data_IF_241679608115
#
_entry.id   IF_241679608115
#
_cell.length_a   1.000
_cell.length_b   1.000
_cell.length_c   1.000
_cell.angle_alpha   90.00
_cell.angle_beta   90.00
_cell.angle_gamma   90.00
#
_symmetry.space_group_name_H-M   'P 1'
#
loop_
_entity.id
_entity.type
_entity.pdbx_description
1 polymer ?
#
# COMPACT_ATOMS: atom_id res chain seq x y z
N UNK A 1 -10.46 -6.31 -0.77
CA UNK A 1 -9.90 -5.44 -0.39
C UNK A 1 -10.76 -4.54 -0.84
N UNK A 2 -11.83 -4.31 -2.16
CA UNK A 2 -12.97 -3.54 -1.88
C UNK A 2 -13.93 -3.45 -0.83
N UNK A 3 -14.29 -4.60 -0.35
CA UNK A 3 -15.11 -4.38 0.95
C UNK A 3 -14.11 -3.82 2.08
N UNK A 4 -12.96 -3.72 2.49
CA UNK A 4 -12.34 -3.52 3.29
C UNK A 4 -12.50 -1.65 3.00
N UNK A 5 -12.53 -1.04 2.18
CA UNK A 5 -12.66 0.63 2.18
C UNK A 5 -13.75 1.41 2.19
N UNK A 6 -15.28 0.38 1.83
CA UNK A 6 -16.37 0.50 2.01
C UNK A 6 -16.97 1.52 3.72
N UNK A 7 -16.51 0.85 4.31
CA UNK A 7 -16.35 1.78 6.17
C UNK A 7 -16.10 3.38 5.56
N UNK A 8 -14.76 3.71 4.82
CA UNK A 8 -14.46 4.79 4.82
C UNK A 8 -15.08 5.62 3.56
N UNK A 9 -15.58 4.75 2.67
CA UNK A 9 -16.64 5.21 1.28
C UNK A 9 -18.03 5.98 2.41
N UNK A 10 -18.21 5.00 3.05
CA UNK A 10 -19.67 5.06 3.68
C UNK A 10 -19.62 6.26 4.72
N UNK A 11 -19.01 6.46 5.40
CA UNK A 11 -18.60 7.47 6.55
C UNK A 11 -18.70 9.12 5.79
N UNK A 12 -17.58 8.92 4.66
CA UNK A 12 -17.44 10.02 4.20
C UNK A 12 -18.88 10.49 3.21
N UNK A 13 -19.77 9.96 2.78
CA UNK A 13 -21.46 10.10 2.27
C UNK A 13 -22.07 10.39 3.59
N UNK A 14 -21.88 9.92 4.54
CA UNK A 14 -22.88 10.07 5.50
C UNK A 14 -22.92 11.31 6.43
N UNK A 15 -21.87 11.82 6.39
CA UNK A 15 -20.58 13.02 6.55
C UNK A 15 -21.02 13.92 5.63
N UNK A 16 -22.16 13.72 4.50
CA UNK A 16 -22.46 14.56 3.63
C UNK A 16 -21.42 15.45 2.67
N UNK A 17 -20.63 14.48 2.22
CA UNK A 17 -19.08 14.66 0.85
C UNK A 17 -20.11 15.13 0.06
N UNK A 18 -19.86 15.98 -0.80
CA UNK A 18 -20.22 16.24 -2.02
C UNK A 18 -19.88 15.25 -3.32
N UNK A 19 -18.77 14.30 -2.95
CA UNK A 19 -18.61 13.59 -3.97
C UNK A 19 -17.41 12.38 -3.31
N UNK A 20 -16.97 11.18 -3.18
CA UNK A 20 -16.30 10.70 -3.17
C UNK A 20 -15.38 10.16 -4.40
N UNK A 21 -14.20 10.85 -4.56
CA UNK A 21 -13.18 10.43 -5.24
C UNK A 21 -12.51 9.71 -5.50
N UNK A 22 -12.31 8.11 -5.39
CA UNK A 22 -11.31 6.92 -5.29
C UNK A 22 -10.09 7.24 -6.78
N UNK A 23 -9.42 6.92 -6.06
CA UNK A 23 -8.10 6.81 -7.12
C UNK A 23 -7.51 5.58 -6.70
N UNK A 24 -6.85 4.98 -7.50
CA UNK A 24 -6.16 3.13 -7.21
C UNK A 24 -4.65 2.69 -8.28
N UNK A 25 -4.09 1.58 -8.29
CA UNK A 25 -3.78 1.20 -9.17
C UNK A 25 -4.19 -0.45 -8.91
N UNK A 26 -4.19 -1.21 -10.19
CA UNK A 26 -4.74 -2.36 -10.75
C UNK A 26 -2.94 -2.94 -11.47
N UNK A 27 -2.29 -3.97 -11.03
CA UNK A 27 -1.25 -4.87 -11.20
C UNK A 27 0.06 -4.02 -11.46
N UNK A 28 1.07 -3.94 -12.77
CA UNK A 28 2.24 -3.32 -13.36
C UNK A 28 2.09 -3.14 -14.61
N UNK A 29 1.23 -1.87 -14.84
CA UNK A 29 1.16 -1.52 -16.17
C UNK A 29 2.38 -0.50 -17.13
N UNK A 30 3.21 -0.45 -16.07
CA UNK A 30 4.58 0.36 -16.04
C UNK A 30 4.63 1.20 -16.73
N UNK A 31 3.29 2.66 -16.61
CA UNK A 31 3.32 3.65 -17.04
C UNK A 31 3.03 4.00 -18.48
N UNK A 32 1.99 3.02 -18.33
CA UNK A 32 1.19 2.91 -19.89
C UNK A 32 -0.35 2.56 -19.91
N UNK A 33 -1.09 2.92 -20.63
CA UNK A 33 -2.57 2.17 -20.43
C UNK A 33 -2.56 0.67 -21.25
N UNK A 34 -2.72 -0.31 -20.14
CA UNK A 34 -3.65 -1.77 -20.33
C UNK A 34 -4.85 -2.00 -20.06
N UNK A 35 -5.31 -2.49 -20.91
CA UNK A 35 -6.60 -2.95 -20.87
C UNK A 35 -6.55 -4.25 -19.73
N UNK A 36 -6.08 -5.14 -19.74
CA UNK A 36 -6.02 -5.96 -18.40
C UNK A 36 -5.83 -5.88 -17.33
N UNK A 37 -5.52 -3.99 -16.99
CA UNK A 37 -5.00 -3.57 -15.78
C UNK A 37 -6.27 -2.31 -15.42
N UNK A 38 -7.24 -2.14 -16.27
CA UNK A 38 -8.49 -0.94 -16.08
C UNK A 38 -9.13 -1.52 -14.72
N UNK A 39 -8.94 -0.56 -13.99
CA UNK A 39 -10.21 -0.90 -12.56
C UNK A 39 -11.52 -0.61 -13.01
N UNK A 40 -11.94 -0.85 -14.41
CA UNK A 40 -13.84 -0.50 -14.71
C UNK A 40 -14.06 -1.76 -13.94
N UNK A 41 -13.58 -3.09 -13.73
CA UNK A 41 -13.86 -4.42 -13.20
C UNK A 41 -14.15 -4.15 -11.46
N UNK A 42 -13.54 -3.01 -11.19
CA UNK A 42 -13.76 -2.39 -10.02
C UNK A 42 -14.56 -1.69 -9.79
N UNK A 43 -14.80 -0.90 -10.63
CA UNK A 43 -16.38 0.32 -10.47
C UNK A 43 -17.59 -0.50 -10.49
N UNK A 44 -17.32 -1.97 -11.31
CA UNK A 44 -18.99 -2.94 -11.28
C UNK A 44 -19.39 -3.56 -10.14
N UNK A 45 -18.09 -4.43 -9.15
CA UNK A 45 -18.39 -4.68 -7.93
C UNK A 45 -18.13 -3.49 -6.79
N UNK A 46 -17.70 -2.58 -6.70
CA UNK A 46 -17.97 -1.21 -5.91
C UNK A 46 -19.47 -1.29 -5.89
N UNK A 47 -20.53 -0.84 -7.34
CA UNK A 47 -21.87 -0.52 -7.47
C UNK A 47 -22.59 -1.48 -6.77
N UNK A 48 -22.30 -2.96 -7.10
CA UNK A 48 -22.94 -4.34 -6.29
C UNK A 48 -22.83 -4.01 -4.46
N UNK A 49 -21.58 -4.04 -4.11
CA UNK A 49 -21.39 -3.28 -2.42
C UNK A 49 -21.57 -2.21 -2.41
N UNK A 50 -21.99 -0.99 -3.06
CA UNK A 50 -22.73 0.47 -2.50
C UNK A 50 -23.99 0.19 -2.38
N UNK A 51 -24.86 -0.75 -3.42
CA UNK A 51 -25.74 -0.77 -3.88
C UNK A 51 -26.52 0.77 -4.55
N UNK A 52 -25.32 1.56 -5.24
CA UNK A 52 -25.44 2.92 -5.86
C UNK A 52 -24.40 2.78 -7.30
N UNK A 53 -25.21 3.89 -7.89
CA UNK A 53 -24.22 3.72 -8.92
C UNK A 53 -22.64 4.31 -8.82
N UNK A 54 -21.73 3.66 -9.96
CA UNK A 54 -20.48 4.22 -9.27
C UNK A 54 -20.11 5.24 -10.93
N UNK A 55 -19.21 6.43 -10.78
CA UNK A 55 -18.98 7.11 -11.99
C UNK A 55 -17.63 6.72 -12.42
N UNK A 56 -17.40 5.84 -13.63
CA UNK A 56 -16.24 5.44 -13.82
C UNK A 56 -15.55 6.65 -14.78
N UNK A 57 -14.38 7.26 -14.01
CA UNK A 57 -13.62 8.08 -15.62
C UNK A 57 -12.66 6.89 -15.93
N UNK A 58 -12.61 7.87 -17.32
CA UNK A 58 -11.69 6.91 -17.83
C UNK A 58 -10.00 6.83 -18.35
N UNK A 59 -10.26 8.29 -17.50
CA UNK A 59 -8.79 8.30 -16.83
C UNK A 59 -8.38 9.24 -15.28
N UNK A 60 -7.44 9.47 -14.95
CA UNK A 60 -7.13 10.11 -13.41
C UNK A 60 -6.98 11.31 -13.34
N UNK A 61 -6.64 11.81 -14.35
CA UNK A 61 -6.14 13.44 -14.33
C UNK A 61 -6.46 13.73 -15.95
N UNK A 62 -6.40 15.20 -15.99
CA UNK A 62 -6.78 16.06 -17.24
C UNK A 62 -8.03 16.68 -17.09
N UNK A 63 -8.78 17.49 -17.99
CA UNK A 63 -9.56 18.24 -18.05
C UNK A 63 -11.07 17.79 -18.05
N UNK A 64 -11.39 16.46 -18.57
CA UNK A 64 -12.79 15.59 -18.83
C UNK A 64 -12.50 14.96 -17.41
N UNK A 65 -11.87 14.29 -17.09
CA UNK A 65 -11.99 14.04 -15.14
C UNK A 65 -11.80 15.09 -13.99
N UNK A 66 -11.42 16.72 -14.73
CA UNK A 66 -11.87 17.56 -13.51
C UNK A 66 -13.29 17.52 -13.69
N UNK A 67 -13.73 17.86 -15.04
CA UNK A 67 -14.75 17.67 -15.31
C UNK A 67 -16.43 16.78 -14.82
N UNK A 68 -15.72 15.76 -14.92
CA UNK A 68 -16.72 14.55 -14.42
C UNK A 68 -16.51 14.31 -13.09
N UNK A 69 -15.74 15.01 -12.21
CA UNK A 69 -15.76 15.69 -10.82
C UNK A 69 -16.72 16.36 -10.25
N UNK A 70 -16.26 17.55 -11.00
CA UNK A 70 -17.20 18.65 -10.76
C UNK A 70 -18.67 18.18 -11.04
N UNK A 71 -19.37 18.04 -11.64
CA UNK A 71 -20.38 17.55 -12.49
C UNK A 71 -20.87 16.61 -11.62
N UNK A 72 -20.58 15.78 -10.71
CA UNK A 72 -20.82 14.60 -10.11
C UNK A 72 -21.65 15.14 -9.02
N UNK A 73 -23.45 14.49 -8.85
CA UNK A 73 -24.20 14.79 -8.18
C UNK A 73 -23.69 14.63 -6.93
N UNK A 74 -24.55 15.05 -5.67
CA UNK A 74 -24.30 14.97 -4.02
C UNK A 74 -24.16 13.83 -3.75
N UNK A 75 -23.10 13.53 -3.37
CA UNK A 75 -23.09 11.83 -2.74
C UNK A 75 -22.85 11.05 -3.63
N UNK A 76 -21.71 11.72 -4.74
CA UNK A 76 -21.80 10.51 -5.67
C UNK A 76 -20.24 9.63 -5.24
N UNK A 77 -20.28 8.43 -6.39
CA UNK A 77 -18.72 7.82 -5.88
C UNK A 77 -18.44 8.29 -7.40
N UNK A 78 -17.21 8.08 -7.39
CA UNK A 78 -16.26 8.55 -8.69
C UNK A 78 -14.78 7.52 -8.45
N UNK A 79 -14.56 6.69 -9.34
CA UNK A 79 -13.45 6.10 -9.80
C UNK A 79 -12.79 6.34 -10.34
N UNK A 80 -11.84 6.70 -10.67
CA UNK A 80 -10.54 6.79 -11.36
C UNK A 80 -10.04 5.82 -12.00
N UNK A 81 -9.70 6.30 -13.58
CA UNK A 81 -8.82 4.83 -13.98
C UNK A 81 -7.65 4.43 -13.01
N UNK A 82 -6.44 3.40 -13.80
CA UNK A 82 -5.57 2.89 -12.84
C UNK A 82 -4.28 4.11 -12.76
N UNK A 83 -4.32 4.63 -11.38
CA UNK A 83 -2.80 5.35 -11.59
C UNK A 83 -1.55 4.79 -12.32
N UNK A 84 -1.26 4.11 -12.20
CA UNK A 84 -0.06 3.21 -13.16
C UNK A 84 0.28 3.31 -14.26
N UNK A 85 -1.24 3.77 -15.03
CA UNK A 85 -0.95 4.01 -16.84
C UNK A 85 -0.44 5.52 -16.91
N UNK A 86 0.06 6.05 -15.84
CA UNK A 86 1.05 7.37 -15.42
C UNK A 86 2.00 6.64 -14.87
N UNK A 87 3.56 7.33 -15.77
CA UNK A 87 4.68 6.84 -15.36
C UNK A 87 5.20 7.87 -13.70
N UNK A 88 3.97 8.87 -14.13
CA UNK A 88 4.39 9.93 -12.95
C UNK A 88 4.24 9.52 -11.75
N UNK A 89 3.22 8.56 -11.58
CA UNK A 89 2.74 8.03 -9.83
C UNK A 89 3.79 7.16 -9.35
N UNK A 90 4.58 6.28 -10.39
CA UNK A 90 5.54 5.35 -9.69
C UNK A 90 7.03 6.49 -10.12
N UNK A 91 6.65 7.28 -10.16
CA UNK A 91 8.02 8.47 -11.06
C UNK A 91 9.30 7.68 -11.95
N UNK A 92 8.68 6.26 -12.44
CA UNK A 92 9.91 5.71 -13.22
C UNK A 92 8.65 4.36 -13.89
N UNK A 93 9.29 3.76 -14.95
CA UNK A 93 8.98 2.50 -15.43
C UNK A 93 10.38 1.84 -15.94
N UNK A 94 10.31 0.10 -16.42
CA UNK A 94 10.86 -0.26 -16.88
C UNK A 94 10.60 -0.39 -19.15
N UNK A 95 11.25 0.04 -19.47
CA UNK A 95 11.07 -0.17 -20.74
C UNK A 95 10.77 -2.03 -21.09
N UNK A 96 10.84 -2.08 -22.33
CA UNK A 96 10.51 -3.51 -22.95
C UNK A 96 12.02 -4.79 -22.90
N UNK A 97 13.17 -3.93 -22.78
CA UNK A 97 14.68 -4.35 -22.29
C UNK A 97 14.96 -4.40 -20.83
N UNK A 98 14.06 -3.86 -20.11
CA UNK A 98 14.35 -3.82 -18.47
C UNK A 98 14.52 -2.57 -17.96
N UNK A 99 15.11 -2.09 -18.53
CA UNK A 99 15.66 -0.30 -18.40
C UNK A 99 14.89 0.19 -17.34
N UNK A 100 15.69 0.80 -16.65
CA UNK A 100 14.80 1.63 -15.58
C UNK A 100 14.43 3.49 -16.49
N UNK A 101 13.55 3.85 -16.86
CA UNK A 101 13.29 5.35 -17.36
C UNK A 101 12.37 6.12 -16.27
N UNK A 102 13.17 7.18 -16.26
CA UNK A 102 12.45 8.18 -14.98
C UNK A 102 11.85 8.96 -15.83
N UNK A 103 10.54 9.45 -15.04
CA UNK A 103 9.44 10.69 -15.61
C UNK A 103 10.01 11.75 -15.39
N UNK A 104 9.82 12.68 -16.30
CA UNK A 104 10.56 14.10 -16.00
C UNK A 104 9.59 14.61 -14.83
N UNK A 105 10.44 15.50 -14.36
CA UNK A 105 10.09 16.09 -12.80
C UNK A 105 8.95 17.05 -13.12
N UNK A 106 9.04 17.66 -13.91
CA UNK A 106 7.53 18.75 -13.91
C UNK A 106 6.42 17.72 -14.61
N UNK A 107 6.44 16.67 -15.27
CA UNK A 107 5.42 16.06 -15.45
C UNK A 107 4.81 15.23 -14.15
N UNK A 108 6.16 14.71 -13.13
CA UNK A 108 5.48 14.21 -11.90
C UNK A 108 4.63 15.38 -11.25
N UNK A 109 5.13 16.70 -11.01
CA UNK A 109 4.82 18.01 -10.07
C UNK A 109 3.43 18.20 -10.89
N UNK A 110 3.09 18.26 -12.27
CA UNK A 110 1.43 18.36 -13.19
C UNK A 110 0.69 17.86 -12.78
N UNK A 111 1.07 15.86 -12.61
CA UNK A 111 0.26 14.89 -12.28
C UNK A 111 -0.48 14.73 -11.09
N UNK A 112 0.85 15.34 -9.97
CA UNK A 112 0.40 15.81 -8.73
C UNK A 112 -0.67 16.97 -8.33
N UNK A 113 -0.68 18.32 -9.19
CA UNK A 113 -1.07 19.06 -8.87
C UNK A 113 -2.49 18.81 -9.53
N UNK A 114 -3.14 17.79 -10.65
CA UNK A 114 -4.01 17.73 -11.27
C UNK A 114 -5.18 16.92 -10.51
N UNK A 115 -4.51 15.53 -9.38
CA UNK A 115 -4.99 14.92 -8.54
C UNK A 115 -5.15 15.97 -7.22
N UNK A 116 -4.09 16.34 -7.21
CA UNK A 116 -4.75 17.47 -5.88
C UNK A 116 -5.94 18.47 -6.05
N UNK A 117 -6.02 18.66 -7.37
CA UNK A 117 -7.42 19.34 -7.69
C UNK A 117 -8.68 18.78 -7.98
N UNK A 118 -9.00 17.61 -7.62
CA UNK A 118 -9.99 16.34 -7.60
C UNK A 118 -10.75 16.59 -6.06
N UNK A 119 -10.24 16.95 -5.01
CA UNK A 119 -10.97 17.19 -3.94
C UNK A 119 -10.37 18.25 -2.98
N UNK A 120 -11.28 18.48 -1.51
CA UNK A 120 -10.71 19.25 -0.92
C UNK A 120 -10.06 19.00 0.30
N UNK A 121 -10.28 17.54 0.72
CA UNK A 121 -9.62 16.80 1.55
C UNK A 121 -9.22 15.45 1.06
N UNK A 122 -7.79 15.27 1.77
CA UNK A 122 -7.30 13.87 0.79
C UNK A 122 -7.09 12.49 2.04
N UNK A 123 -7.79 11.69 1.90
CA UNK A 123 -7.98 10.15 3.40
C UNK A 123 -6.97 9.15 2.29
N UNK A 124 -6.05 9.01 3.10
CA UNK A 124 -4.97 7.74 2.59
C UNK A 124 -5.89 6.33 3.28
N UNK A 125 -6.04 5.41 2.31
CA UNK A 125 -6.83 4.37 3.15
C UNK A 125 -6.29 2.95 2.29
N UNK A 126 -4.82 3.42 1.82
CA UNK A 126 -3.80 2.66 1.21
C UNK A 126 -3.01 2.09 1.80
N UNK A 127 -2.78 1.40 3.00
CA UNK A 127 -1.59 1.18 4.11
C UNK A 127 -0.60 0.33 3.52
N UNK A 128 -0.86 -0.97 2.53
CA UNK A 128 -0.26 -1.56 1.54
C UNK A 128 0.53 -0.60 0.75
N UNK A 129 0.28 0.79 0.37
CA UNK A 129 1.57 1.36 -0.51
C UNK A 129 1.80 2.60 -0.01
N UNK A 130 1.44 2.89 1.73
CA UNK A 130 1.84 3.71 2.09
C UNK A 130 3.63 4.08 2.49
N UNK A 131 4.55 2.64 2.19
CA UNK A 131 6.00 2.62 1.93
C UNK A 131 6.65 2.89 0.87
N UNK A 132 5.87 3.86 0.11
CA UNK A 132 6.45 3.80 -1.17
C UNK A 132 5.69 5.70 -1.41
N UNK A 133 6.87 6.05 -1.77
CA UNK A 133 7.31 7.91 -2.18
C UNK A 133 6.07 7.99 -3.27
N UNK A 134 5.08 7.36 -3.79
CA UNK A 134 4.59 7.32 -5.35
C UNK A 134 3.84 8.95 -5.26
N UNK A 135 3.25 9.57 -6.31
CA UNK A 135 2.18 10.72 -6.20
C UNK A 135 1.08 10.50 -5.90
N UNK A 136 0.29 9.39 -5.42
CA UNK A 136 -0.84 9.56 -5.12
C UNK A 136 -0.61 9.36 -3.52
N UNK A 137 0.26 8.99 -2.75
CA UNK A 137 0.91 8.31 -1.82
C UNK A 137 1.09 10.16 -0.43
N UNK A 138 2.20 10.39 -1.20
CA UNK A 138 2.96 11.90 -0.72
C UNK A 138 2.65 13.45 -1.52
N UNK A 139 2.30 12.95 -2.87
CA UNK A 139 2.45 13.80 -3.73
C UNK A 139 1.05 14.86 -3.72
N UNK A 140 -0.44 14.63 -2.92
CA UNK A 140 -1.19 15.19 -2.73
C UNK A 140 -1.28 16.50 -2.00
N UNK A 141 -1.38 17.39 -2.26
CA UNK A 141 -1.18 18.66 -1.47
C UNK A 141 -2.44 19.43 -0.84
N UNK A 142 -2.84 19.11 0.04
CA UNK A 142 -4.05 19.40 0.78
C UNK A 142 -3.91 19.70 2.21
N UNK A 143 -4.68 21.05 2.34
CA UNK A 143 -4.22 21.04 3.96
C UNK A 143 -4.97 20.21 5.16
N UNK A 144 -6.01 19.26 4.76
CA UNK A 144 -6.68 18.21 5.86
C UNK A 144 -6.00 16.86 4.86
N UNK A 145 -5.35 16.06 5.61
CA UNK A 145 -5.16 14.61 4.77
C UNK A 145 -4.89 14.25 6.07
N UNK A 146 -6.05 12.61 6.02
CA UNK A 146 -6.57 11.75 6.95
C UNK A 146 -5.94 10.26 6.74
N UNK A 147 -5.89 9.37 7.54
CA UNK A 147 -5.62 7.92 7.47
C UNK A 147 -7.45 7.82 7.22
N UNK A 148 -8.00 6.96 6.70
CA UNK A 148 -8.83 5.82 6.40
C UNK A 148 -8.80 4.65 7.57
N UNK A 149 -10.64 4.20 7.67
CA UNK A 149 -10.30 3.27 8.52
C UNK A 149 -9.73 2.26 8.36
N UNK A 150 -9.13 2.15 7.27
CA UNK A 150 -8.03 0.56 7.19
C UNK A 150 -6.72 0.86 7.81
N UNK A 151 -6.18 2.42 7.19
CA UNK A 151 -4.88 2.73 7.46
C UNK A 151 -4.74 3.21 8.94
N UNK A 152 -6.13 4.04 9.62
CA UNK A 152 -6.24 3.90 11.17
C UNK A 152 -5.65 2.96 11.51
N UNK A 153 -6.33 1.85 11.49
CA UNK A 153 -6.48 0.38 12.52
C UNK A 153 -4.87 0.18 12.11
N UNK A 154 -4.10 -0.24 11.02
CA UNK A 154 -2.75 -0.46 10.85
C UNK A 154 -2.21 0.43 11.80
N UNK A 155 -2.00 1.42 11.97
CA UNK A 155 -1.61 2.47 12.54
C UNK A 155 -1.75 1.97 14.38
N UNK A 156 -2.86 2.10 14.50
CA UNK A 156 -3.32 1.62 15.71
C UNK A 156 -2.46 0.66 15.93
N UNK A 157 -2.28 -0.78 15.56
CA UNK A 157 -1.84 -2.11 16.09
C UNK A 157 -0.62 -1.66 15.83
N UNK A 158 -0.21 -0.89 15.06
CA UNK A 158 1.27 -1.00 15.12
C UNK A 158 1.87 -0.27 16.04
N UNK A 159 1.40 1.02 16.34
CA UNK A 159 1.73 1.64 17.16
C UNK A 159 1.59 0.95 19.23
N UNK A 160 0.63 0.37 19.48
CA UNK A 160 0.36 -0.68 20.36
C UNK A 160 1.96 -1.52 20.18
N UNK A 161 2.27 -2.56 19.61
CA UNK A 161 3.19 -2.94 19.18
C UNK A 161 4.83 -2.31 19.21
N UNK A 162 4.79 -1.14 18.85
CA UNK A 162 6.59 -0.28 18.34
C UNK A 162 6.42 0.46 19.44
N UNK A 163 5.14 1.36 20.06
CA UNK A 163 5.93 2.47 20.75
C UNK A 163 5.67 2.04 22.68
N UNK A 164 4.65 1.75 22.80
CA UNK A 164 4.11 1.20 24.14
C UNK A 164 3.49 -0.13 24.24
N UNK A 165 4.00 -1.62 23.71
CA UNK A 165 3.38 -2.73 24.12
C UNK A 165 3.05 -3.07 25.38
N UNK A 166 2.18 -4.17 25.28
CA UNK A 166 1.22 -4.63 26.71
C UNK A 166 2.45 -5.54 26.72
N UNK A 167 2.96 -6.09 28.11
CA UNK A 167 4.16 -6.79 28.24
C UNK A 167 3.47 -8.11 29.30
N UNK A 168 3.67 -9.14 28.67
CA UNK A 168 5.04 -10.03 28.08
C UNK A 168 4.42 -9.59 26.72
N UNK A 169 5.33 -8.49 26.07
CA UNK A 169 5.34 -8.75 24.46
C UNK A 169 5.98 -10.06 23.54
N UNK A 170 4.96 -10.88 22.93
CA UNK A 170 5.84 -11.86 22.27
C UNK A 170 5.65 -11.85 20.69
N UNK A 171 7.08 -12.08 20.00
CA UNK A 171 7.16 -11.86 18.80
C UNK A 171 7.11 -13.18 18.64
N UNK A 172 6.34 -14.20 17.58
CA UNK A 172 6.75 -15.35 16.60
C UNK A 172 7.18 -14.65 14.89
N UNK A 173 8.47 -15.39 15.09
CA UNK A 173 8.52 -15.01 13.76
C UNK A 173 8.87 -16.39 12.89
N UNK A 174 8.73 -16.62 11.62
CA UNK A 174 9.32 -17.36 10.62
C UNK A 174 9.20 -17.37 9.03
N UNK A 175 9.35 -18.30 8.46
CA UNK A 175 9.87 -18.38 6.72
C UNK A 175 11.06 -19.16 6.45
N UNK A 176 11.38 -18.98 5.61
CA UNK A 176 12.49 -19.99 4.71
C UNK A 176 13.65 -19.62 5.36
N UNK A 177 13.80 -18.54 4.87
CA UNK A 177 15.46 -17.94 5.47
C UNK A 177 15.60 -16.81 6.22
N UNK A 178 16.74 -16.91 7.25
CA UNK A 178 16.97 -16.00 8.14
C UNK A 178 17.97 -14.82 7.25
N UNK A 179 18.37 -14.48 6.26
CA UNK A 179 18.49 -13.93 5.57
C UNK A 179 17.64 -12.69 5.21
N UNK A 180 16.72 -13.04 4.89
CA UNK A 180 15.13 -12.14 4.93
C UNK A 180 14.78 -11.38 5.33
N UNK A 181 15.16 -11.63 6.84
CA UNK A 181 14.69 -11.35 8.13
C UNK A 181 15.66 -11.07 8.69
N UNK A 182 16.51 -10.69 8.62
CA UNK A 182 17.65 -10.16 10.13
C UNK A 182 17.12 -8.90 10.41
N UNK A 183 17.12 -7.49 9.69
CA UNK A 183 16.69 -6.62 10.30
C UNK A 183 15.35 -6.39 10.71
N UNK A 184 14.13 -7.53 10.93
CA UNK A 184 13.20 -7.37 11.14
C UNK A 184 13.87 -8.54 12.69
N UNK A 185 14.40 -9.51 13.18
CA UNK A 185 14.85 -9.57 14.18
C UNK A 185 15.35 -8.61 15.11
N UNK A 186 16.48 -8.10 14.65
CA UNK A 186 17.17 -6.95 14.89
C UNK A 186 16.17 -5.97 16.14
N UNK A 187 16.08 -4.95 15.03
CA UNK A 187 14.39 -4.19 15.70
C UNK A 187 13.47 -4.43 16.11
N UNK A 188 12.94 -6.36 16.70
CA UNK A 188 12.45 -6.78 17.28
C UNK A 188 12.95 -7.18 18.60
N UNK A 189 14.30 -7.49 18.49
CA UNK A 189 15.12 -7.95 19.93
C UNK A 189 15.21 -6.46 20.93
N UNK A 190 15.01 -5.45 20.52
CA UNK A 190 14.61 -4.87 21.21
C UNK A 190 13.70 -3.92 21.60
N UNK A 191 12.38 -4.74 21.61
CA UNK A 191 11.05 -4.70 21.91
C UNK A 191 10.56 -5.54 22.51
N UNK A 192 10.78 -6.70 22.64
CA UNK A 192 9.61 -7.76 22.81
C UNK A 192 10.36 -8.77 23.92
N UNK A 193 9.58 -9.16 25.10
CA UNK A 193 10.04 -10.16 26.05
C UNK A 193 10.45 -11.34 25.77
N UNK A 194 9.82 -11.75 24.54
CA UNK A 194 10.25 -13.19 23.86
C UNK A 194 10.22 -13.03 22.98
N UNK A 195 10.90 -14.35 22.08
CA UNK A 195 11.01 -14.37 20.58
C UNK A 195 11.11 -15.63 20.17
N UNK A 196 10.15 -16.29 19.12
CA UNK A 196 9.60 -17.71 18.85
C UNK A 196 9.86 -17.29 17.45
N UNK A 197 11.36 -18.02 17.34
CA UNK A 197 12.35 -19.16 15.84
C UNK A 197 11.38 -20.31 15.23
N UNK A 198 10.35 -19.86 14.34
CA UNK A 198 9.93 -20.97 13.65
C UNK A 198 9.65 -21.28 12.51
N UNK A 199 9.49 -22.47 11.54
CA UNK A 199 9.34 -22.94 10.25
C UNK A 199 10.83 -23.35 9.72
N UNK A 200 11.06 -23.04 8.44
CA UNK A 200 12.59 -23.21 8.09
C UNK A 200 13.77 -22.65 8.33
N UNK A 201 13.55 -21.44 8.88
CA UNK A 201 14.41 -20.39 9.09
C UNK A 201 14.87 -21.20 10.54
N UNK A 202 14.20 -21.89 11.39
CA UNK A 202 14.56 -22.13 12.65
C UNK A 202 16.14 -23.50 12.60
N UNK A 203 15.80 -24.01 11.96
CA UNK A 203 16.73 -25.08 11.24
C UNK A 203 17.85 -24.37 11.02
N UNK A 204 18.23 -23.34 10.75
CA UNK A 204 19.15 -22.55 10.76
C UNK A 204 19.88 -22.32 12.33
N UNK A 205 19.37 -21.74 12.92
CA UNK A 205 20.03 -21.52 14.18
C UNK A 205 19.96 -22.63 15.59
N UNK A 206 19.86 -23.61 14.98
CA UNK A 206 19.63 -25.61 15.49
C UNK A 206 20.72 -25.60 15.09
N UNK A 207 21.23 -25.47 13.45
CA UNK A 207 22.49 -25.96 13.21
C UNK A 207 23.35 -25.21 13.54
N UNK A 208 23.67 -23.89 14.24
CA UNK A 208 24.18 -23.29 14.69
C UNK A 208 24.62 -23.56 16.79
N UNK A 209 23.79 -23.97 16.99
CA UNK A 209 23.68 -24.86 18.11
C UNK A 209 24.17 -26.34 18.23
N UNK A 210 24.63 -26.57 17.22
CA UNK A 210 25.90 -27.59 16.81
C UNK A 210 24.42 -28.93 16.81
N UNK A 211 22.77 -28.67 16.33
CA UNK A 211 21.91 -30.18 16.12
C UNK A 211 22.33 -30.08 14.39
N UNK A 212 22.05 -31.56 14.12
CA UNK A 212 22.08 -32.18 12.90
C UNK A 212 20.91 -31.86 12.60
N UNK A 213 20.87 -31.76 11.09
CA UNK A 213 19.46 -30.76 10.21
C UNK A 213 18.96 -31.41 9.21
N UNK A 214 19.68 -32.56 8.93
CA UNK A 214 19.83 -33.29 7.75
C UNK A 214 19.50 -32.13 6.21
N UNK A 215 18.43 -32.66 5.76
CA UNK A 215 18.29 -32.07 4.01
C UNK A 215 17.46 -30.87 4.49
N UNK A 216 17.22 -30.45 5.85
CA UNK A 216 15.88 -29.23 6.40
C UNK A 216 16.68 -28.12 5.33
N UNK A 217 16.20 -27.31 5.32
CA UNK A 217 16.10 -25.65 4.81
C UNK A 217 17.72 -24.45 5.54
N UNK A 218 18.26 -24.59 4.93
CA UNK A 218 19.83 -24.11 5.51
C UNK A 218 20.25 -23.01 4.88
N UNK A 219 20.17 -21.72 5.73
CA UNK A 219 20.67 -20.46 4.99
C UNK A 219 21.98 -19.94 5.35
N UNK A 220 22.91 -20.27 4.59
CA UNK A 220 24.01 -20.55 4.76
C UNK A 220 24.50 -18.75 5.12
N UNK A 221 24.23 -17.87 4.43
CA UNK A 221 23.84 -16.35 4.56
C UNK A 221 23.86 -15.82 6.15
N UNK A 222 22.19 -16.23 6.56
CA UNK A 222 21.83 -15.92 7.72
C UNK A 222 22.56 -16.85 8.81
N UNK A 223 23.18 -17.86 8.67
CA UNK A 223 24.11 -18.78 9.53
C UNK A 223 25.62 -18.01 10.18
N UNK A 224 25.73 -17.12 9.44
CA UNK A 224 26.97 -16.24 9.85
C UNK A 224 26.56 -15.05 10.73
N UNK A 225 25.21 -14.66 10.66
CA UNK A 225 24.67 -13.70 12.05
C UNK A 225 24.12 -14.14 13.17
N UNK A 226 23.92 -15.41 13.35
CA UNK A 226 22.71 -16.23 14.22
C UNK A 226 23.64 -15.90 14.97
N UNK A 227 25.18 -16.00 15.50
CA UNK A 227 25.79 -15.80 17.00
C UNK A 227 25.29 -14.02 17.49
N UNK A 228 24.96 -13.05 16.30
CA UNK A 228 24.61 -11.72 16.87
C UNK A 228 23.49 -11.58 17.06
N UNK A 229 22.41 -12.59 17.02
CA UNK A 229 21.30 -12.53 17.05
C UNK A 229 21.11 -12.89 18.47
N UNK A 230 22.01 -14.01 19.08
CA UNK A 230 21.37 -14.71 20.85
C UNK A 230 21.87 -13.72 21.65
#
# INVERSE_FOLDING_TARGET
RIVGALPTIKYAQEKGAKAVVLMSHMGRPDGQPNAKYSLKIVADELEKQLNQKVIFANDCVGADVENTVNSAPKGAIVLLENLRFHIEEEGSRKDEQGNKIKADQAAVDSFRQQLTKLGDVYVNDAFGTAHRAHSSVSGVKLDTRAAGFLVKKELEYFARVLEAPERPFLAILGGAKVSDKIQLIDNMLEKVNSLIICGGMAYTFKKAEGVTIGDSLFDKAGFEKVDEIK
#
